data_IF_389773239056
#
_entry.id   IF_389773239056
#
_cell.length_a   1.000
_cell.length_b   1.000
_cell.length_c   1.000
_cell.angle_alpha   90.00
_cell.angle_beta   90.00
_cell.angle_gamma   90.00
#
_symmetry.space_group_name_H-M   'P 1'
#
loop_
_entity.id
_entity.type
_entity.pdbx_description
1 polymer ?
#
# COMPACT_ATOMS: atom_id res chain seq x y z
N UNK A 1 26.05 -9.77 84.24
CA UNK A 1 24.95 -8.44 84.25
C UNK A 1 25.98 -7.28 83.62
N UNK A 2 25.39 -6.95 82.34
CA UNK A 2 25.97 -5.07 81.83
C UNK A 2 27.61 -5.36 81.46
N UNK A 3 27.73 -4.59 80.88
CA UNK A 3 27.63 -3.97 79.27
C UNK A 3 28.89 -3.94 78.69
N UNK A 4 28.64 -3.89 77.16
CA UNK A 4 29.70 -3.32 76.22
C UNK A 4 30.41 -1.78 76.57
N UNK A 5 31.23 -1.51 75.81
CA UNK A 5 31.13 -0.62 74.59
C UNK A 5 32.10 -1.27 73.64
N UNK A 6 31.55 -0.63 71.76
CA UNK A 6 31.73 -1.01 71.02
C UNK A 6 32.82 0.40 70.42
N UNK A 7 34.13 -0.43 70.03
CA UNK A 7 35.14 0.53 69.51
C UNK A 7 34.40 1.48 68.57
N UNK A 8 35.04 2.40 68.25
CA UNK A 8 35.18 3.50 67.03
C UNK A 8 35.77 2.79 65.83
N UNK A 9 34.99 3.39 64.46
CA UNK A 9 35.71 3.40 62.98
C UNK A 9 35.13 4.38 62.82
N UNK A 10 36.11 5.80 61.93
CA UNK A 10 35.38 6.35 60.69
C UNK A 10 35.90 5.74 59.77
N UNK A 11 34.79 5.97 58.53
CA UNK A 11 35.59 6.17 57.08
C UNK A 11 34.21 6.60 56.34
N UNK A 12 34.75 7.85 55.65
CA UNK A 12 34.51 8.25 54.33
C UNK A 12 33.41 7.71 53.54
N UNK A 13 32.85 8.76 53.16
CA UNK A 13 31.67 8.64 51.86
C UNK A 13 32.22 8.30 50.23
N UNK A 14 31.70 7.05 49.90
CA UNK A 14 32.18 6.84 48.38
C UNK A 14 30.86 6.61 47.85
N UNK A 15 30.27 7.58 46.48
CA UNK A 15 29.09 7.46 45.98
C UNK A 15 29.65 5.90 44.79
N UNK A 16 28.86 5.03 44.92
CA UNK A 16 28.89 4.10 44.36
C UNK A 16 27.30 4.15 43.35
N UNK A 17 27.76 4.70 41.75
CA UNK A 17 27.09 4.68 40.83
C UNK A 17 26.89 3.46 40.07
N UNK A 18 25.70 2.79 40.40
CA UNK A 18 25.87 1.29 39.92
C UNK A 18 25.42 1.90 38.31
N UNK A 19 26.12 1.27 37.54
CA UNK A 19 26.34 1.12 36.41
C UNK A 19 24.69 -0.01 35.68
N UNK A 20 23.84 0.79 35.44
CA UNK A 20 22.66 0.46 34.66
C UNK A 20 23.16 -0.33 33.64
N UNK A 21 24.04 -1.72 33.33
CA UNK A 21 23.90 -2.45 32.19
C UNK A 21 22.73 -2.51 31.50
N UNK A 22 22.29 -1.95 30.37
CA UNK A 22 21.40 -2.48 29.58
C UNK A 22 22.26 -3.39 28.10
N UNK A 23 21.42 -4.45 29.23
CA UNK A 23 22.06 -5.69 28.00
C UNK A 23 21.59 -5.66 26.70
N UNK A 24 22.67 -5.18 25.84
CA UNK A 24 22.30 -5.07 24.67
C UNK A 24 22.26 -6.35 24.42
N UNK A 25 20.75 -7.17 24.08
CA UNK A 25 20.51 -8.77 23.23
C UNK A 25 21.16 -7.81 21.66
N UNK A 26 21.76 -9.20 21.24
CA UNK A 26 22.05 -9.07 19.70
C UNK A 26 20.53 -8.98 19.29
N UNK A 27 19.89 -8.45 18.61
CA UNK A 27 18.82 -8.65 17.91
C UNK A 27 18.95 -9.99 16.96
N UNK A 28 18.50 -11.23 17.57
CA UNK A 28 18.33 -12.10 16.92
C UNK A 28 17.85 -12.46 15.49
N UNK A 29 19.03 -12.07 14.56
CA UNK A 29 18.87 -11.65 13.26
C UNK A 29 17.32 -12.11 12.50
N UNK A 30 16.13 -10.94 12.33
CA UNK A 30 14.55 -11.68 12.20
C UNK A 30 15.56 -11.65 10.66
N UNK A 31 14.67 -11.87 9.50
CA UNK A 31 14.59 -12.32 8.60
C UNK A 31 14.39 -11.06 7.73
N UNK A 32 15.41 -10.19 7.14
CA UNK A 32 14.86 -9.14 6.41
C UNK A 32 13.22 -8.68 6.05
N UNK A 33 12.74 -7.71 6.19
CA UNK A 33 11.61 -7.08 6.05
C UNK A 33 11.59 -7.13 4.46
N UNK A 34 10.17 -7.89 3.87
CA UNK A 34 10.10 -8.00 2.60
C UNK A 34 9.87 -6.41 1.94
N UNK A 35 10.64 -6.28 1.14
CA UNK A 35 10.96 -5.10 -0.02
C UNK A 35 9.35 -4.54 -0.28
N UNK A 36 8.98 -3.57 -0.38
CA UNK A 36 7.82 -3.12 -1.27
C UNK A 36 7.67 -3.92 -3.24
N UNK A 37 8.83 -4.14 -3.74
CA UNK A 37 8.94 -5.27 -4.71
C UNK A 37 8.24 -6.15 -4.24
N UNK A 38 9.05 -6.84 -3.59
CA UNK A 38 8.20 -8.45 -2.75
C UNK A 38 6.97 -8.46 -2.58
N UNK A 39 6.18 -7.37 -1.70
CA UNK A 39 5.25 -7.31 -1.43
C UNK A 39 4.18 -6.98 -2.85
N UNK A 40 4.32 -6.47 -3.83
CA UNK A 40 3.79 -6.33 -4.68
C UNK A 40 3.72 -7.61 -5.58
N UNK A 41 4.77 -8.53 -5.51
CA UNK A 41 4.84 -9.92 -6.23
C UNK A 41 3.45 -10.60 -5.28
N UNK A 42 3.60 -10.43 -4.52
CA UNK A 42 2.53 -10.88 -3.19
C UNK A 42 1.49 -10.72 -3.76
N UNK A 43 1.42 -9.26 -3.84
CA UNK A 43 -0.43 -8.52 -4.33
C UNK A 43 -0.50 -8.91 -5.25
N UNK A 44 0.01 -9.01 -6.62
CA UNK A 44 -0.34 -9.87 -7.92
C UNK A 44 -0.83 -11.33 -7.47
N UNK A 45 0.09 -11.84 -7.33
CA UNK A 45 -0.44 -13.12 -7.11
C UNK A 45 -1.75 -13.24 -5.99
N UNK A 46 -2.29 -12.74 -5.06
CA UNK A 46 -3.23 -12.48 -4.54
C UNK A 46 -4.37 -12.49 -5.37
N UNK A 47 -4.39 -11.10 -6.00
CA UNK A 47 -4.93 -10.45 -6.99
C UNK A 47 -5.30 -11.72 -7.99
N UNK A 48 -4.46 -12.06 -9.23
CA UNK A 48 -4.60 -13.90 -9.91
C UNK A 48 -6.15 -14.63 -8.93
N UNK A 49 -5.56 -15.08 -8.02
CA UNK A 49 -6.26 -15.65 -7.26
C UNK A 49 -7.29 -15.08 -6.50
N UNK A 50 -7.85 -13.72 -7.27
CA UNK A 50 -9.09 -13.28 -6.58
C UNK A 50 -9.13 -13.30 -4.60
N UNK A 51 -7.89 -13.61 -4.32
CA UNK A 51 -8.07 -13.20 -2.73
C UNK A 51 -8.07 -11.78 -2.52
N UNK A 52 -8.77 -10.91 -2.46
CA UNK A 52 -8.79 -9.08 -2.27
C UNK A 52 -8.32 -8.59 -1.22
N UNK A 53 -8.85 -9.72 -0.06
CA UNK A 53 -8.23 -9.44 1.14
C UNK A 53 -6.75 -9.49 1.36
N UNK A 54 -6.12 -10.78 0.84
CA UNK A 54 -4.23 -11.00 1.34
C UNK A 54 -3.99 -9.68 -0.03
N UNK A 55 -4.47 -9.80 -1.18
CA UNK A 55 -3.94 -8.41 -2.04
C UNK A 55 -3.94 -7.18 -1.11
N UNK A 56 -4.69 -6.43 -0.75
CA UNK A 56 -4.81 -5.36 0.39
C UNK A 56 -3.78 -5.47 1.59
N UNK A 57 -3.91 -6.60 1.85
CA UNK A 57 -2.53 -6.58 3.05
C UNK A 57 -1.52 -6.47 2.40
N UNK A 58 -1.04 -7.43 1.39
CA UNK A 58 0.67 -6.82 0.67
C UNK A 58 0.77 -5.67 0.47
N UNK A 59 -0.30 -4.81 -0.34
CA UNK A 59 -0.68 -3.62 -0.83
C UNK A 59 -0.34 -2.59 0.12
N UNK A 60 -0.44 -2.90 1.39
CA UNK A 60 -0.76 -1.93 2.52
C UNK A 60 0.70 -1.59 3.51
N UNK A 61 1.46 -2.98 3.43
CA UNK A 61 2.89 -2.87 3.82
C UNK A 61 3.46 -2.65 2.69
N UNK A 62 3.38 -2.93 1.34
CA UNK A 62 3.74 -2.02 0.15
C UNK A 62 3.65 -0.34 0.50
N UNK A 63 2.91 0.13 0.50
CA UNK A 63 2.43 1.19 0.73
C UNK A 63 3.12 1.96 1.56
N UNK A 64 3.75 1.46 2.93
CA UNK A 64 4.33 1.85 4.38
C UNK A 64 5.73 2.18 3.66
N UNK A 65 6.38 1.18 2.79
CA UNK A 65 7.79 1.12 2.12
C UNK A 65 7.99 2.11 1.03
N UNK A 66 6.94 2.23 0.18
CA UNK A 66 6.96 3.04 -1.02
C UNK A 66 5.57 3.92 -0.92
N UNK A 67 5.70 4.86 -0.44
CA UNK A 67 4.59 5.70 -0.44
C UNK A 67 3.73 6.38 -1.64
N UNK A 68 5.12 6.93 -2.57
CA UNK A 68 5.00 7.07 -3.73
C UNK A 68 5.47 6.50 -4.41
N UNK A 69 4.72 5.15 -4.82
CA UNK A 69 4.60 4.36 -5.78
C UNK A 69 3.25 4.08 -6.61
N UNK A 70 3.44 4.11 -7.87
CA UNK A 70 2.09 4.54 -8.71
C UNK A 70 1.61 3.27 -8.94
N UNK A 71 2.25 2.05 -9.20
CA UNK A 71 1.79 0.89 -9.04
C UNK A 71 1.13 0.53 -7.72
N UNK A 72 1.56 0.60 -6.86
CA UNK A 72 0.91 -0.06 -5.79
C UNK A 72 -0.25 0.59 -5.50
N UNK A 73 -0.35 2.45 -5.71
CA UNK A 73 -2.06 2.69 -5.31
C UNK A 73 -2.91 2.15 -6.56
N UNK A 74 -2.29 2.14 -7.65
CA UNK A 74 -2.87 1.78 -8.66
C UNK A 74 -3.58 -0.08 -8.72
N UNK A 75 -2.94 -0.72 -8.09
CA UNK A 75 -3.11 -1.96 -7.45
C UNK A 75 -4.13 -2.02 -6.49
N UNK A 76 -4.12 -0.86 -5.41
CA UNK A 76 -5.09 -0.86 -4.80
C UNK A 76 -5.85 -0.20 -4.80
N UNK A 77 -6.06 0.53 -5.97
CA UNK A 77 -7.31 1.12 -6.88
C UNK A 77 -8.07 -0.15 -6.80
N UNK A 78 -7.51 -1.01 -7.81
CA UNK A 78 -7.76 -2.16 -8.50
C UNK A 78 -8.68 -3.74 -7.37
N UNK A 79 -7.98 -3.38 -6.36
CA UNK A 79 -8.40 -4.62 -5.25
C UNK A 79 -9.62 -3.97 -4.42
N UNK A 80 -10.03 -2.79 -4.05
CA UNK A 80 -10.69 -2.15 -3.22
C UNK A 80 -11.92 -1.83 -4.79
N UNK A 81 -12.28 -2.56 -5.83
CA UNK A 81 -12.71 -2.18 -7.10
C UNK A 81 -13.65 -3.71 -7.18
N UNK A 82 -12.57 -4.62 -7.24
CA UNK A 82 -13.02 -5.65 -7.20
C UNK A 82 -13.48 -6.93 -6.31
N UNK A 83 -13.11 -6.27 -5.24
CA UNK A 83 -13.69 -7.05 -4.08
C UNK A 83 -15.32 -7.51 -4.25
N UNK A 84 -16.01 -8.62 -3.26
CA UNK A 84 -17.27 -8.67 -3.59
C UNK A 84 -18.36 -7.22 -3.63
N UNK A 85 -17.74 -6.44 -2.76
CA UNK A 85 -18.47 -5.69 -1.93
C UNK A 85 -17.81 -4.38 -2.43
N UNK A 86 -17.24 -3.83 -3.93
CA UNK A 86 -16.68 -2.60 -3.99
C UNK A 86 -16.81 -1.33 -2.97
N UNK A 87 -15.28 -0.63 -2.52
CA UNK A 87 -15.18 0.45 -2.37
C UNK A 87 -14.56 1.52 -2.95
N UNK A 88 -15.85 1.49 -3.83
CA UNK A 88 -15.42 3.05 -4.73
C UNK A 88 -14.33 3.95 -4.47
N UNK A 89 -15.18 4.90 -3.35
CA UNK A 89 -14.31 5.92 -2.63
C UNK A 89 -12.98 5.53 -2.32
N UNK A 90 -12.66 4.28 -2.24
CA UNK A 90 -11.00 3.70 -1.61
C UNK A 90 -10.34 3.67 -3.10
N UNK A 91 -11.03 3.31 -4.15
CA UNK A 91 -10.58 2.85 -5.09
C UNK A 91 -10.43 4.34 -6.45
N UNK A 92 -11.45 5.28 -6.09
CA UNK A 92 -10.88 6.55 -6.75
C UNK A 92 -9.70 7.26 -6.04
N UNK A 93 -9.73 7.52 -5.05
CA UNK A 93 -8.63 7.58 -4.01
C UNK A 93 -7.32 7.57 -4.59
N UNK A 94 -6.99 6.02 -4.44
CA UNK A 94 -5.90 4.95 -4.83
C UNK A 94 -5.25 5.70 -6.06
N UNK A 95 -6.42 5.06 -7.24
CA UNK A 95 -6.10 5.54 -8.77
C UNK A 95 -6.18 7.03 -8.90
N UNK A 96 -6.75 8.09 -8.63
CA UNK A 96 -6.31 10.04 -8.42
C UNK A 96 -4.82 9.80 -8.03
N UNK A 97 -4.26 9.50 -6.92
CA UNK A 97 -2.86 9.21 -6.56
C UNK A 97 -1.65 8.14 -7.38
N UNK A 98 -2.14 7.51 -7.90
CA UNK A 98 -1.36 6.83 -9.10
C UNK A 98 -1.19 7.71 -10.11
N UNK A 99 -2.15 8.17 -10.75
CA UNK A 99 -2.35 9.34 -11.93
C UNK A 99 -1.69 10.69 -11.19
N UNK A 100 -1.79 10.70 -10.27
CA UNK A 100 -1.09 12.03 -9.55
C UNK A 100 0.92 11.99 -10.09
N UNK A 101 1.20 10.52 -9.01
CA UNK A 101 2.33 10.20 -9.31
C UNK A 101 2.96 10.05 -10.65
N UNK A 102 1.87 9.13 -11.55
CA UNK A 102 2.16 8.97 -13.11
C UNK A 102 1.01 9.32 -13.73
N UNK A 103 1.11 10.71 -14.49
CA UNK A 103 0.15 11.03 -15.48
C UNK A 103 -0.15 10.25 -16.38
N UNK A 104 1.02 8.93 -17.05
CA UNK A 104 1.15 8.43 -17.75
C UNK A 104 0.55 7.10 -17.61
N UNK A 105 0.32 6.49 -16.71
CA UNK A 105 -0.24 4.99 -15.90
C UNK A 105 -1.10 4.50 -16.78
N UNK A 106 -0.63 3.58 -17.54
CA UNK A 106 -1.90 3.26 -18.86
C UNK A 106 -3.26 2.53 -17.63
N UNK A 107 -2.67 1.53 -16.85
CA UNK A 107 -3.47 0.32 -15.87
C UNK A 107 -4.02 1.38 -15.24
N UNK A 108 -3.62 2.82 -14.64
CA UNK A 108 -4.58 3.31 -13.88
C UNK A 108 -5.64 4.09 -14.55
N UNK A 109 -5.37 4.39 -15.45
CA UNK A 109 -6.08 5.40 -16.55
C UNK A 109 -7.67 4.45 -17.18
N UNK A 110 -7.04 2.97 -17.26
CA UNK A 110 -7.85 2.10 -17.56
C UNK A 110 -9.16 1.14 -16.58
N UNK A 111 -8.47 0.96 -15.47
CA UNK A 111 -8.68 0.82 -14.16
C UNK A 111 -9.82 1.82 -13.53
N UNK A 112 -9.51 3.22 -13.27
CA UNK A 112 -10.40 4.10 -13.01
C UNK A 112 -11.49 4.72 -14.05
N UNK A 113 -10.91 4.51 -15.11
CA UNK A 113 -12.39 4.26 -16.27
C UNK A 113 -13.34 3.12 -16.34
N UNK A 114 -13.03 1.66 -15.67
CA UNK A 114 -13.98 0.96 -15.83
C UNK A 114 -14.63 1.56 -14.51
N UNK A 115 -14.08 1.46 -13.14
CA UNK A 115 -14.54 2.50 -11.84
C UNK A 115 -15.61 3.76 -12.15
N UNK A 116 -15.41 4.45 -13.17
CA UNK A 116 -16.58 5.02 -13.45
C UNK A 116 -17.95 4.87 -14.21
N UNK A 117 -17.46 3.81 -14.74
CA UNK A 117 -19.05 2.93 -15.05
C UNK A 117 -19.79 2.25 -14.02
N UNK A 118 -18.98 1.94 -13.04
CA UNK A 118 -19.74 1.31 -12.10
C UNK A 118 -20.46 1.91 -11.27
N UNK A 119 -19.55 3.35 -11.28
CA UNK A 119 -20.12 4.63 -10.33
C UNK A 119 -21.65 5.61 -11.38
N UNK A 120 -22.01 4.95 -12.85
CA UNK A 120 -22.69 5.78 -13.52
C UNK A 120 -21.78 6.73 -14.15
N UNK A 121 -20.67 6.67 -14.51
CA UNK A 121 -20.01 8.46 -15.10
C UNK A 121 -19.25 7.46 -16.34
N UNK A 122 -19.94 7.36 -17.27
CA UNK A 122 -19.67 7.15 -18.30
C UNK A 122 -18.45 8.16 -19.18
N UNK A 123 -19.02 9.22 -18.52
CA UNK A 123 -17.93 10.35 -19.77
C UNK A 123 -17.03 10.46 -19.25
N UNK A 124 -16.65 10.46 -17.78
CA UNK A 124 -15.50 10.43 -16.88
C UNK A 124 -14.86 9.04 -17.58
N UNK A 125 -15.77 8.05 -17.72
CA UNK A 125 -14.75 6.89 -18.63
C UNK A 125 -14.07 7.11 -19.73
N UNK A 126 -14.69 7.83 -20.33
CA UNK A 126 -14.75 8.50 -22.12
C UNK A 126 -13.13 9.37 -22.09
N UNK A 127 -13.00 9.94 -21.05
CA UNK A 127 -11.73 10.79 -20.91
C UNK A 127 -10.84 10.44 -20.66
N UNK A 128 -10.43 9.09 -19.73
CA UNK A 128 -9.57 8.02 -19.48
C UNK A 128 -9.35 7.18 -20.39
N UNK A 129 -10.16 6.94 -21.33
CA UNK A 129 -10.24 6.37 -22.73
C UNK A 129 -9.50 7.30 -23.96
N UNK A 130 -9.73 8.40 -23.80
CA UNK A 130 -8.86 9.32 -24.61
C UNK A 130 -7.73 10.05 -24.18
N UNK A 131 -7.58 9.44 -22.98
CA UNK A 131 -5.73 9.73 -22.78
C UNK A 131 -4.79 8.70 -22.65
N UNK A 132 -5.41 7.58 -22.46
CA UNK A 132 -4.99 6.21 -23.18
C UNK A 132 -4.69 6.42 -25.02
N UNK A 133 -5.64 7.17 -25.77
CA UNK A 133 -5.47 6.97 -26.66
C UNK A 133 -4.02 7.88 -27.42
N UNK A 134 -3.94 8.96 -26.56
CA UNK A 134 -2.82 10.12 -26.64
C UNK A 134 -1.64 9.09 -25.90
N UNK A 135 -1.93 8.45 -24.99
CA UNK A 135 -0.20 7.86 -24.29
C UNK A 135 -0.21 6.63 -25.03
N UNK A 136 -0.44 5.99 -26.08
CA UNK A 136 -0.26 4.78 -26.45
C UNK A 136 -0.11 5.04 -28.24
N UNK A 137 -0.42 6.44 -28.97
CA UNK A 137 0.16 6.80 -29.67
C UNK A 137 -0.90 6.08 -30.99
N UNK A 138 -2.26 6.11 -30.77
CA UNK A 138 -3.18 5.50 -31.67
C UNK A 138 -3.68 3.84 -31.32
N UNK A 139 -4.32 3.97 -30.10
CA UNK A 139 -5.45 2.88 -29.71
C UNK A 139 -4.42 1.49 -29.91
N UNK A 140 -2.99 1.76 -30.01
CA UNK A 140 -2.17 0.60 -29.82
C UNK A 140 -2.09 -0.42 -28.38
N UNK A 141 -2.67 -0.13 -27.46
CA UNK A 141 -2.34 -0.62 -26.41
C UNK A 141 -3.47 -1.39 -25.46
N UNK A 142 -2.91 -2.86 -25.25
CA UNK A 142 -4.30 -3.28 -24.22
C UNK A 142 -5.18 -2.62 -23.56
N UNK A 143 -4.70 -1.92 -22.71
CA UNK A 143 -5.34 -1.40 -22.13
C UNK A 143 -6.32 -0.02 -22.35
N UNK A 144 -6.29 0.25 -23.71
CA UNK A 144 -7.08 0.83 -24.49
C UNK A 144 -8.04 0.03 -25.05
N UNK A 145 -7.74 -1.30 -25.65
CA UNK A 145 -9.02 -2.25 -26.19
C UNK A 145 -9.80 -2.54 -24.98
N UNK A 146 -9.35 -2.50 -23.69
CA UNK A 146 -10.31 -3.09 -22.60
C UNK A 146 -10.91 -2.34 -21.78
N UNK A 147 -10.96 -0.76 -21.43
CA UNK A 147 -11.34 -0.12 -21.20
C UNK A 147 -12.37 0.81 -22.31
N UNK A 148 -12.03 0.66 -23.71
CA UNK A 148 -12.57 0.43 -24.69
C UNK A 148 -14.25 -0.47 -25.04
N UNK A 149 -13.93 -1.62 -24.72
CA UNK A 149 -14.65 -2.66 -24.52
C UNK A 149 -15.31 -2.35 -23.62
N UNK A 150 -15.22 -2.11 -21.99
CA UNK A 150 -15.92 -2.15 -20.81
C UNK A 150 -16.89 -0.93 -21.04
N UNK A 151 -16.62 0.33 -21.86
CA UNK A 151 -17.84 1.65 -22.54
C UNK A 151 -18.48 1.18 -23.30
N UNK A 152 -18.27 -0.15 -23.98
CA UNK A 152 -19.08 -0.13 -25.65
C UNK A 152 -20.12 -0.81 -24.77
N UNK A 153 -19.13 -2.21 -23.78
CA UNK A 153 -20.62 -3.01 -22.87
C UNK A 153 -21.37 -2.56 -22.00
N UNK A 154 -21.13 -0.87 -21.28
CA UNK A 154 -21.89 -0.24 -20.18
C UNK A 154 -23.56 0.24 -20.46
N UNK A 155 -24.14 -0.53 -19.87
CA UNK A 155 -25.85 0.02 -19.67
C UNK A 155 -26.10 0.35 -18.57
N UNK A 156 -26.78 1.50 -19.03
CA UNK A 156 -27.06 2.37 -17.41
C UNK A 156 -28.04 1.82 -16.85
N UNK A 157 -28.03 1.83 -14.89
CA UNK A 157 -28.94 1.24 -14.37
C UNK A 157 -30.10 1.67 -14.42
N UNK A 158 -31.25 0.63 -14.71
CA UNK A 158 -32.79 1.20 -14.77
C UNK A 158 -33.33 2.72 -13.84
#
# INVERSE_FOLDING_TARGET
MFMMPRLLSICLALALITQVHAADTPDAMAAPEPTATERLANARSAIDAKDWQRALTELRVALQTAPNNADVHNLLGFSYRKQAQPDLPKAFEHYQQALKLNPLHRGAHEYIGEAYLMDNKPAEAERHLAALEKICGNRSCEEYADLAKAIAAYKPPK
#
